data_IF_174460864973
#
_entry.id   IF_174460864973
#
_cell.length_a   1.000
_cell.length_b   1.000
_cell.length_c   1.000
_cell.angle_alpha   90.00
_cell.angle_beta   90.00
_cell.angle_gamma   90.00
#
_symmetry.space_group_name_H-M   'P 1'
#
loop_
_entity.id
_entity.type
_entity.pdbx_description
1 polymer ?
#
# COMPACT_ATOMS: atom_id res chain seq x y z
N UNK A 1 7.21 -20.11 13.50
CA UNK A 1 7.65 -19.10 12.86
C UNK A 1 7.76 -18.66 11.14
N UNK A 2 7.11 -17.67 10.33
CA UNK A 2 7.18 -17.70 9.08
C UNK A 2 7.72 -16.32 8.52
N UNK A 3 8.66 -15.95 7.67
CA UNK A 3 8.94 -15.15 7.37
C UNK A 3 7.66 -14.25 6.11
N UNK A 4 7.32 -13.40 6.32
CA UNK A 4 5.97 -12.35 5.49
C UNK A 4 6.73 -10.97 4.60
N UNK A 5 6.03 -10.53 3.83
CA UNK A 5 6.55 -9.20 3.01
C UNK A 5 5.44 -8.43 3.95
N UNK A 6 6.05 -7.17 4.30
CA UNK A 6 4.65 -6.34 4.48
C UNK A 6 5.09 -5.13 3.09
N UNK A 7 3.75 -4.51 2.66
CA UNK A 7 3.52 -3.52 1.76
C UNK A 7 3.36 -2.55 2.19
N UNK A 8 3.38 -1.28 2.17
CA UNK A 8 2.94 -0.07 2.35
C UNK A 8 2.70 0.61 0.92
N UNK A 9 1.04 0.90 1.33
CA UNK A 9 0.92 2.07 0.11
C UNK A 9 -0.01 3.72 1.02
N UNK A 10 -0.10 4.60 0.19
CA UNK A 10 -0.70 5.51 0.55
C UNK A 10 -2.03 5.92 -0.52
N UNK A 11 -2.76 6.31 -0.40
CA UNK A 11 -3.49 6.52 -1.26
C UNK A 11 -4.57 7.73 -1.13
N UNK A 12 -5.03 8.29 -2.02
CA UNK A 12 -5.78 10.31 -1.82
C UNK A 12 -6.99 10.10 -1.53
N UNK A 13 -7.56 8.80 -1.32
CA UNK A 13 -9.29 9.23 -0.73
C UNK A 13 -9.38 7.26 0.11
N UNK A 14 -10.53 7.21 0.88
CA UNK A 14 -10.47 6.08 1.43
C UNK A 14 -11.48 5.07 0.27
N UNK A 15 -12.26 5.63 -0.38
CA UNK A 15 -12.96 4.83 -1.23
C UNK A 15 -11.94 3.85 -2.41
N UNK A 16 -10.84 4.69 -2.91
CA UNK A 16 -9.99 4.04 -4.14
C UNK A 16 -9.38 3.03 -3.00
N UNK A 17 -8.94 3.23 -1.84
CA UNK A 17 -8.40 2.30 -0.44
C UNK A 17 -8.65 0.89 -0.49
N UNK A 18 -10.17 1.21 0.02
CA UNK A 18 -10.92 0.19 0.02
C UNK A 18 -11.13 -0.94 -1.32
N UNK A 19 -11.64 -0.70 -2.24
CA UNK A 19 -11.32 -0.98 -3.68
C UNK A 19 -9.97 -1.83 -4.13
N UNK A 20 -9.16 -1.06 -3.65
CA UNK A 20 -7.93 -1.89 -4.29
C UNK A 20 -7.52 -3.20 -3.13
N UNK A 21 -7.46 -2.12 -1.90
CA UNK A 21 -7.57 -3.44 -0.73
C UNK A 21 -8.21 -4.56 -0.81
N UNK A 22 -9.50 -4.91 -1.49
CA UNK A 22 -10.24 -5.87 -1.84
C UNK A 22 -9.97 -6.33 -2.79
N UNK A 23 -9.69 -5.88 -4.15
CA UNK A 23 -9.26 -6.89 -4.84
C UNK A 23 -8.05 -7.57 -4.98
N UNK A 24 -7.14 -6.86 -3.72
CA UNK A 24 -5.86 -7.60 -3.77
C UNK A 24 -5.83 -8.86 -2.99
N UNK A 25 -6.66 -8.93 -1.99
CA UNK A 25 -6.89 -9.86 -1.09
C UNK A 25 -7.79 -10.87 -2.13
N UNK A 26 -8.59 -10.71 -2.82
CA UNK A 26 -9.78 -11.53 -3.56
C UNK A 26 -9.02 -12.00 -4.39
N UNK A 27 -8.16 -11.44 -5.27
CA UNK A 27 -6.99 -11.86 -6.69
C UNK A 27 -6.07 -12.71 -5.43
N UNK A 28 -5.92 -13.39 -4.47
CA UNK A 28 -4.88 -13.76 -4.00
C UNK A 28 -3.40 -13.34 -3.64
N UNK A 29 -3.26 -11.94 -3.93
CA UNK A 29 -2.04 -11.83 -4.04
C UNK A 29 -1.43 -10.90 -3.18
N UNK A 30 -2.53 -10.64 -2.00
CA UNK A 30 -2.18 -10.16 -0.30
C UNK A 30 -3.27 -11.65 0.43
N UNK A 31 -2.49 -11.73 1.82
CA UNK A 31 -3.04 -12.84 2.67
C UNK A 31 -4.38 -12.03 3.63
N UNK A 32 -4.23 -10.40 3.62
CA UNK A 32 -4.68 -9.64 4.58
C UNK A 32 -4.39 -7.75 4.35
N UNK A 33 -5.24 -7.48 4.37
CA UNK A 33 -4.76 -5.76 4.18
C UNK A 33 -5.81 -4.98 5.28
N UNK A 34 -4.90 -4.22 5.98
CA UNK A 34 -5.50 -3.35 6.90
C UNK A 34 -5.31 -2.11 6.86
N UNK A 35 -6.06 -1.68 6.12
CA UNK A 35 -6.77 -0.02 6.81
C UNK A 35 -6.03 1.25 7.51
N UNK A 36 -5.51 2.14 7.35
CA UNK A 36 -5.55 2.68 8.57
C UNK A 36 -6.14 4.16 8.63
N UNK A 37 -6.14 4.66 9.96
CA UNK A 37 -6.68 5.88 9.58
C UNK A 37 -5.79 7.16 8.74
N UNK A 38 -7.16 7.70 8.28
CA UNK A 38 -6.17 9.16 7.45
C UNK A 38 -5.15 9.93 7.92
N UNK A 39 -4.58 10.21 7.02
CA UNK A 39 -2.94 10.66 7.51
C UNK A 39 -2.54 12.13 7.15
N UNK A 40 -1.76 12.92 7.16
CA UNK A 40 -1.37 14.06 7.00
C UNK A 40 0.28 13.87 6.25
N UNK A 41 0.08 13.50 4.96
CA UNK A 41 1.50 13.45 4.36
C UNK A 41 1.96 15.32 4.22
N UNK A 42 3.82 15.18 4.74
CA UNK A 42 4.17 16.59 4.35
C UNK A 42 5.33 16.44 3.51
N UNK A 43 5.70 17.20 2.13
CA UNK A 43 6.40 16.84 1.41
C UNK A 43 6.82 17.98 0.59
N UNK A 44 7.98 18.40 -0.27
CA UNK A 44 8.63 19.15 -0.88
C UNK A 44 7.74 18.86 -2.15
N UNK A 45 7.25 19.85 -2.67
CA UNK A 45 6.84 20.04 -4.05
C UNK A 45 7.13 21.16 -4.82
N UNK A 46 7.72 21.23 -5.72
CA UNK A 46 7.55 22.80 -6.76
C UNK A 46 8.02 23.52 -5.91
N UNK A 47 9.22 23.67 -4.98
CA UNK A 47 10.26 24.50 -4.02
C UNK A 47 9.34 24.52 -3.24
N UNK A 48 7.79 24.35 -3.01
CA UNK A 48 7.38 24.50 -1.56
C UNK A 48 6.83 23.02 -0.53
N UNK A 49 6.88 23.55 0.40
CA UNK A 49 6.37 22.22 1.27
C UNK A 49 4.82 22.05 1.31
N UNK A 50 4.55 21.04 1.07
CA UNK A 50 3.10 20.72 0.61
C UNK A 50 2.87 19.79 1.81
N UNK A 51 1.03 19.92 2.19
CA UNK A 51 0.89 18.78 2.84
C UNK A 51 -0.96 17.96 2.21
N UNK A 52 -1.07 16.90 2.40
CA UNK A 52 -1.88 16.06 1.65
C UNK A 52 -2.43 15.47 2.05
N UNK A 53 -3.65 14.98 2.68
CA UNK A 53 -4.53 14.22 3.71
C UNK A 53 -4.59 12.76 2.86
N UNK A 54 -4.20 11.56 3.29
CA UNK A 54 -3.67 10.28 2.59
C UNK A 54 -4.29 8.88 3.74
N UNK A 55 -4.59 7.71 2.93
CA UNK A 55 -5.21 7.04 3.81
C UNK A 55 -4.12 5.65 3.62
N UNK A 56 -3.39 5.29 4.18
CA UNK A 56 -2.63 4.07 4.33
C UNK A 56 -3.23 2.48 4.41
N UNK A 57 -2.66 1.55 3.38
CA UNK A 57 -2.76 0.37 3.63
C UNK A 57 -1.97 -0.03 3.82
N UNK A 58 -1.98 -0.84 4.63
CA UNK A 58 -0.66 -1.91 5.23
C UNK A 58 -1.06 -3.56 3.96
N UNK A 59 -0.46 -4.24 3.50
CA UNK A 59 -0.56 -5.55 3.36
C UNK A 59 0.42 -6.13 3.69
N UNK A 60 -0.15 -7.52 3.64
CA UNK A 60 0.78 -8.35 4.24
C UNK A 60 0.46 -10.06 3.15
N UNK A 61 1.76 -10.38 3.08
CA UNK A 61 1.52 -11.60 1.68
C UNK A 61 2.70 -12.21 1.81
N UNK A 62 2.77 -13.43 1.21
CA UNK A 62 3.62 -14.60 1.65
C UNK A 62 5.50 -13.95 0.73
N UNK A 63 5.88 -13.76 0.92
CA UNK A 63 7.55 -13.68 0.08
C UNK A 63 7.00 -13.56 -1.38
N UNK A 64 7.09 -15.06 -1.53
CA UNK A 64 6.76 -15.17 -3.22
C UNK A 64 5.87 -14.31 -3.76
N UNK A 65 5.00 -13.58 -3.50
CA UNK A 65 3.52 -12.92 -4.13
C UNK A 65 4.30 -11.32 -4.11
N UNK A 66 5.13 -11.02 -3.03
CA UNK A 66 5.54 -9.47 -3.06
C UNK A 66 5.25 -8.59 -4.59
N UNK A 67 6.71 -9.65 -5.20
CA UNK A 67 6.72 -8.71 -6.80
C UNK A 67 5.35 -8.78 -7.18
N UNK A 68 4.47 -9.78 -7.55
CA UNK A 68 3.53 -9.40 -8.26
C UNK A 68 2.54 -8.66 -7.75
N UNK A 69 2.68 -8.32 -6.46
CA UNK A 69 1.17 -8.08 -5.54
C UNK A 69 1.95 -6.35 -5.95
N UNK A 70 3.25 -5.86 -5.98
CA UNK A 70 3.81 -4.33 -6.17
C UNK A 70 3.30 -4.50 -7.59
N UNK A 71 3.44 -4.91 -8.60
CA UNK A 71 2.93 -5.09 -9.73
C UNK A 71 1.82 -4.36 -9.98
N UNK A 72 0.99 -4.64 -9.06
CA UNK A 72 -0.86 -4.77 -9.45
C UNK A 72 -0.90 -3.72 -8.80
N UNK A 73 -0.10 -3.63 -7.67
CA UNK A 73 -0.83 -2.01 -7.13
C UNK A 73 -0.20 -0.63 -8.19
N UNK A 74 0.53 -0.86 -7.99
CA UNK A 74 1.31 0.49 -9.53
C UNK A 74 0.59 0.09 -10.46
N UNK A 75 0.03 -1.12 -11.14
CA UNK A 75 -1.35 -0.90 -12.12
C UNK A 75 -2.43 -0.22 -12.32
N UNK A 76 -2.73 -0.29 -10.95
CA UNK A 76 -3.90 -0.11 -10.14
C UNK A 76 -3.98 1.37 -9.62
N UNK A 77 -3.03 1.84 -9.06
CA UNK A 77 -2.99 3.24 -8.37
C UNK A 77 -3.34 4.11 -9.35
N UNK A 78 -3.99 5.21 -8.47
CA UNK A 78 -4.21 6.50 -9.34
C UNK A 78 -3.29 7.57 -8.99
N UNK A 79 -2.23 7.29 -8.89
CA UNK A 79 -0.88 8.31 -8.58
C UNK A 79 0.12 7.73 -9.85
N UNK A 80 0.42 9.35 -10.52
CA UNK A 80 1.51 9.16 -11.41
C UNK A 80 3.10 8.32 -10.72
N UNK A 81 3.23 8.63 -9.63
CA UNK A 81 4.57 7.63 -9.12
C UNK A 81 3.76 7.29 -7.60
N UNK A 82 3.32 6.77 -7.35
CA UNK A 82 2.45 5.70 -6.20
C UNK A 82 3.43 5.95 -5.14
N UNK A 83 3.58 5.91 -3.79
CA UNK A 83 4.45 5.32 -3.03
C UNK A 83 4.40 3.93 -1.90
N UNK A 84 5.23 3.21 -2.62
CA UNK A 84 5.13 2.32 -2.10
C UNK A 84 6.13 1.83 -1.50
N UNK A 85 6.25 0.97 -0.51
CA UNK A 85 7.11 0.90 0.22
C UNK A 85 7.26 -0.83 0.66
N UNK A 86 7.97 -1.07 0.59
CA UNK A 86 8.39 -2.87 1.48
C UNK A 86 8.90 -3.05 2.04
N UNK A 87 9.17 -4.29 2.74
CA UNK A 87 10.21 -5.24 3.41
C UNK A 87 9.74 -6.10 4.75
N UNK A 88 10.87 -6.85 4.49
CA UNK A 88 10.41 -8.45 5.23
C UNK A 88 10.11 -8.12 7.10
N UNK A 89 9.08 -9.02 7.43
CA UNK A 89 8.64 -9.16 8.34
C UNK A 89 9.11 -10.77 9.09
N UNK A 90 9.17 -10.88 10.55
CA UNK A 90 8.61 -12.07 10.91
C UNK A 90 6.70 -12.19 11.47
N UNK A 91 6.47 -13.67 10.92
CA UNK A 91 4.56 -13.73 12.07
C UNK A 91 5.05 -15.30 12.63
N UNK A 92 3.90 -15.37 13.48
CA UNK A 92 3.59 -16.36 14.30
C UNK A 92 3.18 -17.29 13.55
#
# INVERSE_FOLDING_TARGET
MSGIALVYVLFGDRESALACARAMVEQRLAACANLLGEGTSIYPWEGQIAQAQEVPVLFKTAPARRAALIAALEARHGYDVPAILSWPAEAT
#
